data_IF_786782489377
#
_entry.id   IF_786782489377
#
_cell.length_a   1.000
_cell.length_b   1.000
_cell.length_c   1.000
_cell.angle_alpha   90.00
_cell.angle_beta   90.00
_cell.angle_gamma   90.00
#
_symmetry.space_group_name_H-M   'P 1'
#
loop_
_entity.id
_entity.type
_entity.pdbx_description
1 polymer ?
#
# COMPACT_ATOMS: atom_id res chain seq x y z
N UNK A 1 -9.62 -4.06 8.22
CA UNK A 1 -8.93 -3.98 7.23
C UNK A 1 -9.51 -4.13 6.06
N UNK A 2 -9.98 -2.93 4.81
CA UNK A 2 -10.27 -3.76 3.68
C UNK A 2 -9.20 -3.29 2.46
N UNK A 3 -9.57 -3.70 1.61
CA UNK A 3 -8.61 -2.91 -0.01
C UNK A 3 -8.98 -2.65 -0.36
N UNK A 4 -8.52 -1.43 -1.06
CA UNK A 4 -8.84 -0.28 -2.21
C UNK A 4 -7.53 -0.58 -3.67
N UNK A 5 -8.20 -0.68 -4.66
CA UNK A 5 -6.91 -0.25 -5.88
C UNK A 5 -6.61 0.88 -5.80
N UNK A 6 -5.49 0.72 -6.50
CA UNK A 6 -4.40 1.68 -6.80
C UNK A 6 -5.03 2.84 -7.33
N UNK A 7 -4.97 4.09 -6.57
CA UNK A 7 -4.96 5.54 -7.03
C UNK A 7 -6.91 5.49 -6.90
N UNK A 8 -7.81 4.66 -6.81
CA UNK A 8 -8.92 4.90 -6.64
C UNK A 8 -9.58 5.11 -5.47
N UNK A 9 -9.54 6.87 -5.39
CA UNK A 9 -9.64 7.69 -4.13
C UNK A 9 -11.22 7.23 -3.36
N UNK A 10 -11.84 7.17 -4.68
CA UNK A 10 -13.42 6.84 -4.41
C UNK A 10 -13.95 5.77 -3.73
N UNK A 11 -12.82 4.51 -3.79
CA UNK A 11 -13.36 3.31 -3.26
C UNK A 11 -12.68 3.97 -2.19
N UNK A 12 -12.01 3.86 -1.76
CA UNK A 12 -11.25 4.63 -0.36
C UNK A 12 -11.96 5.67 1.00
N UNK A 13 -13.48 6.66 -0.04
CA UNK A 13 -14.28 7.15 0.49
C UNK A 13 -15.56 6.23 0.61
N UNK A 14 -15.70 5.28 0.17
CA UNK A 14 -16.50 4.37 0.49
C UNK A 14 -16.06 3.56 1.38
N UNK A 15 -15.06 3.08 1.80
CA UNK A 15 -14.58 1.97 2.92
C UNK A 15 -14.56 2.76 3.80
N UNK A 16 -14.02 4.20 3.63
CA UNK A 16 -14.08 5.41 5.27
C UNK A 16 -15.00 5.25 5.31
N UNK A 17 -16.87 5.87 4.50
CA UNK A 17 -17.69 5.84 5.39
C UNK A 17 -18.27 4.68 5.81
N UNK A 18 -17.54 3.11 5.40
CA UNK A 18 -18.59 2.14 5.86
C UNK A 18 -17.18 1.87 7.54
N UNK A 19 -16.66 2.61 7.92
CA UNK A 19 -15.67 2.17 9.03
C UNK A 19 -14.99 1.51 9.21
N UNK A 20 -14.15 1.00 8.35
CA UNK A 20 -12.80 0.44 8.46
C UNK A 20 -12.01 0.73 8.80
N UNK A 21 -11.41 0.27 9.59
CA UNK A 21 -10.37 0.74 10.96
C UNK A 21 -8.64 1.18 10.14
N UNK A 22 -8.67 0.07 9.03
CA UNK A 22 -7.41 0.43 7.54
C UNK A 22 -8.05 -0.09 6.11
N UNK A 23 -7.00 1.03 5.41
CA UNK A 23 -7.60 0.99 4.23
C UNK A 23 -6.16 0.36 3.47
N UNK A 24 -5.85 -0.85 3.02
CA UNK A 24 -4.72 -1.27 2.16
C UNK A 24 -4.74 -0.93 0.44
N UNK A 25 -4.46 0.25 0.37
CA UNK A 25 -4.05 0.20 -1.11
C UNK A 25 -3.31 -0.31 -1.68
N UNK A 26 -3.49 -1.62 -2.40
CA UNK A 26 -3.23 -2.81 -2.85
C UNK A 26 -2.47 -3.21 -3.91
N UNK A 27 -1.68 -3.19 -4.63
CA UNK A 27 -0.94 -3.96 -5.99
C UNK A 27 -1.50 -5.34 -6.52
N UNK A 28 -2.13 -6.25 -5.69
CA UNK A 28 -2.89 -7.31 -5.33
C UNK A 28 -4.13 -7.30 -6.37
N UNK A 29 -4.97 -5.73 -6.48
CA UNK A 29 -6.07 -5.79 -7.04
C UNK A 29 -5.57 -4.95 -8.49
N UNK A 30 -6.46 -5.13 -9.39
CA UNK A 30 -5.68 -4.16 -10.49
C UNK A 30 -5.92 -2.73 -10.33
N UNK A 31 -4.70 -1.86 -10.69
CA UNK A 31 -4.72 -0.56 -10.51
C UNK A 31 -5.91 0.11 -11.28
N UNK A 32 -6.47 1.45 -10.61
CA UNK A 32 -7.11 2.33 -11.18
C UNK A 32 -6.67 3.12 -11.97
N UNK A 33 -5.67 3.66 -11.30
CA UNK A 33 -4.85 4.65 -12.32
C UNK A 33 -3.35 3.87 -12.28
N UNK A 34 -2.67 3.94 -13.28
CA UNK A 34 -0.97 3.68 -13.57
C UNK A 34 -0.13 4.18 -12.99
N UNK A 35 -0.43 6.00 -13.14
CA UNK A 35 0.47 6.83 -13.11
C UNK A 35 0.38 7.23 -11.14
N UNK A 36 -0.52 7.80 -10.46
CA UNK A 36 -0.60 8.25 -9.07
C UNK A 36 -1.71 6.99 -8.24
N UNK A 37 -1.25 6.87 -6.82
CA UNK A 37 -1.40 6.34 -5.71
C UNK A 37 -2.58 7.75 -5.12
N UNK A 38 -3.37 7.09 -4.38
CA UNK A 38 -4.05 7.68 -3.66
C UNK A 38 -3.45 8.95 -2.31
N UNK A 39 -3.96 10.22 -2.59
CA UNK A 39 -3.44 11.39 -1.59
C UNK A 39 -4.13 10.93 -0.39
N UNK A 40 -3.58 10.37 0.97
CA UNK A 40 -3.70 9.57 1.84
C UNK A 40 -4.20 10.57 3.11
N UNK A 41 -3.60 11.57 3.16
CA UNK A 41 -3.45 12.69 4.00
C UNK A 41 -5.07 13.42 3.96
N UNK A 42 -6.13 12.79 3.05
CA UNK A 42 -7.14 13.57 3.06
C UNK A 42 -8.05 12.80 3.70
N UNK A 43 -7.91 11.51 4.29
CA UNK A 43 -8.83 10.80 5.05
C UNK A 43 -8.24 10.66 6.15
N UNK A 44 -9.37 10.48 7.00
CA UNK A 44 -9.12 10.10 8.63
C UNK A 44 -8.77 9.03 8.85
N UNK A 45 -8.79 7.77 8.22
CA UNK A 45 -8.70 6.26 8.61
C UNK A 45 -6.99 6.07 7.98
N UNK A 46 -6.09 5.16 8.83
CA UNK A 46 -5.02 4.98 8.48
C UNK A 46 -4.81 4.45 6.84
N UNK A 47 -4.02 4.36 6.55
CA UNK A 47 -3.17 3.65 4.73
C UNK A 47 -2.19 2.69 5.25
N UNK A 48 -2.70 1.29 4.78
CA UNK A 48 -1.34 0.49 4.47
C UNK A 48 -1.04 0.47 3.08
N UNK A 49 0.19 0.26 2.51
CA UNK A 49 0.29 0.26 1.59
C UNK A 49 1.94 -0.66 1.35
N UNK A 50 2.27 -1.24 -0.02
CA UNK A 50 3.38 -2.10 -0.18
C UNK A 50 4.24 -1.35 -0.91
N UNK A 51 5.37 -1.88 -0.70
CA UNK A 51 6.89 -0.92 -1.10
C UNK A 51 8.05 -2.32 -1.56
N UNK A 52 8.32 -2.36 -2.78
CA UNK A 52 9.58 -3.40 -2.89
C UNK A 52 11.00 -2.70 -2.64
N UNK A 53 10.92 -1.80 -2.09
CA UNK A 53 12.57 -0.85 -2.00
C UNK A 53 12.43 -0.06 -0.97
N UNK A 54 13.01 0.43 -0.30
CA UNK A 54 12.97 2.06 0.47
C UNK A 54 12.43 3.23 -0.37
N UNK A 55 12.56 3.60 -1.62
CA UNK A 55 12.48 4.39 -2.25
C UNK A 55 10.70 4.80 -2.41
N UNK A 56 10.31 3.01 -2.76
CA UNK A 56 8.80 3.24 -2.79
C UNK A 56 8.00 3.65 -1.46
N UNK A 57 8.94 2.75 -0.38
CA UNK A 57 8.35 3.17 0.98
C UNK A 57 7.81 4.29 1.18
N UNK A 58 9.09 5.24 1.24
CA UNK A 58 9.57 6.60 1.66
C UNK A 58 8.62 7.65 0.26
N UNK A 59 8.16 6.92 -0.43
CA UNK A 59 7.06 8.06 -1.11
C UNK A 59 5.63 7.51 -0.99
N UNK A 60 5.63 6.08 -0.75
CA UNK A 60 4.14 5.84 0.37
C UNK A 60 3.96 7.05 1.73
N UNK A 61 4.82 6.92 2.23
CA UNK A 61 5.03 7.74 3.21
C UNK A 61 4.88 9.09 3.07
N UNK A 62 5.36 9.97 2.02
CA UNK A 62 4.75 10.89 1.97
C UNK A 62 3.64 11.54 1.13
N UNK A 63 3.07 10.21 0.55
CA UNK A 63 1.66 10.29 0.19
C UNK A 63 1.07 10.11 1.34
N UNK A 64 1.15 9.88 2.61
CA UNK A 64 0.79 9.71 4.25
C UNK A 64 0.41 8.25 4.42
N UNK A 65 0.90 7.23 3.85
CA UNK A 65 0.48 5.89 4.56
C UNK A 65 1.16 6.15 5.73
N UNK A 66 0.07 5.29 6.98
CA UNK A 66 0.75 5.18 8.59
C UNK A 66 1.62 3.89 8.29
N UNK A 67 1.27 2.64 7.74
CA UNK A 67 2.33 1.73 7.76
C UNK A 67 2.71 1.02 6.35
N UNK A 68 3.50 0.13 6.31
CA UNK A 68 4.38 -0.26 4.74
C UNK A 68 4.56 -1.48 5.01
N UNK A 69 3.66 -2.47 4.07
CA UNK A 69 4.28 -3.82 3.93
C UNK A 69 5.29 -3.97 2.92
N UNK A 70 5.74 -5.20 3.24
CA UNK A 70 6.56 -5.54 2.11
C UNK A 70 5.42 -6.52 0.77
N UNK A 71 6.36 -5.74 -0.53
CA UNK A 71 5.59 -6.13 -1.91
C UNK A 71 6.40 -8.09 -1.89
N UNK A 72 5.47 -8.55 -1.66
CA UNK A 72 6.23 -10.14 -2.24
C UNK A 72 5.41 -10.17 -4.10
N UNK A 73 5.14 -11.51 -4.03
CA UNK A 73 4.08 -12.23 -5.14
C UNK A 73 3.26 -12.63 -4.67
N UNK A 74 2.09 -12.31 -4.27
CA UNK A 74 0.94 -12.27 -3.71
C UNK A 74 0.28 -13.62 -4.73
N UNK A 75 -0.03 -14.98 -3.92
CA UNK A 75 -0.57 -16.67 -4.17
C UNK A 75 0.62 -16.95 -4.94
N UNK A 76 2.34 -16.73 -4.85
CA UNK A 76 3.09 -17.66 -5.19
C UNK A 76 3.29 -18.94 -4.19
N UNK A 77 3.11 -18.12 -3.20
CA UNK A 77 3.71 -19.09 -2.50
C UNK A 77 5.36 -19.26 -1.66
N UNK A 78 6.22 -18.41 -2.88
CA UNK A 78 7.16 -17.91 -2.36
C UNK A 78 7.86 -17.31 -1.49
N UNK A 79 8.32 -17.51 -0.75
CA UNK A 79 9.34 -16.06 0.31
C UNK A 79 10.38 -15.82 -0.27
N UNK A 80 11.05 -15.76 -0.93
CA UNK A 80 12.17 -15.00 -1.74
C UNK A 80 11.52 -13.26 -2.06
N UNK A 81 11.17 -12.81 -2.70
CA UNK A 81 10.65 -11.43 -3.12
C UNK A 81 10.46 -10.86 -1.88
N UNK A 82 9.50 -11.12 -0.89
CA UNK A 82 9.51 -10.42 0.47
C UNK A 82 10.68 -9.99 1.25
N UNK A 83 12.05 -11.41 1.41
CA UNK A 83 13.03 -11.26 1.78
C UNK A 83 13.94 -10.79 1.62
N UNK A 84 14.46 -10.16 -0.14
CA UNK A 84 15.27 -9.48 -1.01
C UNK A 84 14.66 -8.28 -0.43
N UNK A 85 13.25 -8.17 0.01
CA UNK A 85 13.10 -6.37 0.24
C UNK A 85 14.05 -5.95 1.85
N UNK A 86 13.14 -7.14 2.68
CA UNK A 86 13.93 -6.81 3.98
C UNK A 86 15.34 -6.95 4.31
N UNK A 87 16.07 -7.50 3.80
CA UNK A 87 17.62 -7.72 2.97
C UNK A 87 17.97 -6.10 3.18
N UNK A 88 17.31 -5.74 1.78
CA UNK A 88 17.38 -4.67 1.16
C UNK A 88 17.39 -3.45 2.19
N UNK A 89 16.77 -3.53 2.88
CA UNK A 89 15.99 -2.32 3.91
C UNK A 89 16.69 -2.20 5.04
N UNK A 90 17.46 -3.40 5.34
CA UNK A 90 17.89 -3.66 6.78
C UNK A 90 19.69 -3.99 6.60
N UNK A 91 20.48 -4.21 5.69
CA UNK A 91 21.78 -3.98 5.39
C UNK A 91 21.92 -2.63 4.75
N UNK A 92 21.94 -1.41 5.72
CA UNK A 92 22.30 -0.33 5.12
C UNK A 92 23.22 0.38 6.79
#
# INVERSE_FOLDING_TARGET
MAKARIGHFVEAQVLEALGVDYIDESEVLTPADENNHISKKNFKIPFVCGARDLGEALRRIGEGSAMIRTKGEAGSGNMWKPLDMQEKFWDK
#
